data_IF_975412903212
#
_entry.id   IF_975412903212
#
_cell.length_a   1.000
_cell.length_b   1.000
_cell.length_c   1.000
_cell.angle_alpha   90.00
_cell.angle_beta   90.00
_cell.angle_gamma   90.00
#
_symmetry.space_group_name_H-M   'P 1'
#
loop_
_entity.id
_entity.type
_entity.pdbx_description
1 polymer ?
#
# COMPACT_ATOMS: atom_id res chain seq x y z
N UNK A 1 8.03 15.64 -72.07
CA UNK A 1 8.50 14.78 -71.03
C UNK A 1 8.14 14.95 -69.60
N UNK A 2 7.56 15.18 -68.32
CA UNK A 2 7.71 15.48 -67.65
C UNK A 2 7.23 14.22 -66.38
N UNK A 3 8.59 13.98 -65.77
CA UNK A 3 8.80 13.37 -64.46
C UNK A 3 8.41 13.85 -63.26
N UNK A 4 7.70 12.53 -62.47
CA UNK A 4 7.04 12.64 -61.17
C UNK A 4 8.00 13.00 -60.84
N UNK A 5 7.51 12.98 -59.72
CA UNK A 5 8.97 13.47 -58.25
C UNK A 5 8.32 12.56 -57.42
N UNK A 6 8.56 12.08 -56.67
CA UNK A 6 8.05 11.07 -55.30
C UNK A 6 8.45 11.48 -54.50
N UNK A 7 7.94 12.45 -53.86
CA UNK A 7 7.76 12.72 -52.64
C UNK A 7 7.44 12.00 -51.66
N UNK A 8 9.37 11.11 -50.76
CA UNK A 8 9.08 9.94 -49.77
C UNK A 8 8.73 10.46 -48.70
N UNK A 9 7.26 10.65 -48.11
CA UNK A 9 6.96 10.81 -46.35
C UNK A 9 7.75 10.22 -45.59
N UNK A 10 8.69 10.09 -44.94
CA UNK A 10 9.33 9.52 -43.85
C UNK A 10 8.47 9.57 -42.53
N UNK A 11 7.37 8.82 -42.37
CA UNK A 11 6.70 9.18 -40.77
C UNK A 11 7.78 8.57 -39.95
N UNK A 12 8.75 9.58 -39.17
CA UNK A 12 9.23 9.43 -37.62
C UNK A 12 8.41 8.68 -36.42
N UNK A 13 8.03 7.70 -36.68
CA UNK A 13 7.05 6.99 -35.22
C UNK A 13 8.01 7.79 -34.32
N UNK A 14 7.51 8.66 -33.19
CA UNK A 14 8.18 9.28 -31.89
C UNK A 14 7.66 7.68 -31.14
N UNK A 15 8.46 6.74 -30.78
CA UNK A 15 8.35 5.75 -29.69
C UNK A 15 8.07 6.46 -28.59
N UNK A 16 7.54 7.03 -27.96
CA UNK A 16 7.67 7.42 -26.39
C UNK A 16 8.09 6.10 -25.49
N UNK A 17 8.97 5.94 -25.17
CA UNK A 17 9.59 4.96 -24.39
C UNK A 17 8.97 5.79 -23.08
N UNK A 18 7.86 5.52 -22.17
CA UNK A 18 7.37 5.65 -20.97
C UNK A 18 8.80 5.59 -20.29
N UNK A 19 9.49 6.42 -19.57
CA UNK A 19 10.44 6.12 -18.48
C UNK A 19 9.49 5.66 -17.54
N UNK A 20 10.62 4.48 -16.93
CA UNK A 20 9.96 3.58 -15.74
C UNK A 20 9.74 4.68 -14.68
N UNK A 21 8.18 4.61 -14.22
CA UNK A 21 7.51 4.94 -13.08
C UNK A 21 8.92 4.87 -11.73
N UNK A 22 9.09 5.85 -11.64
CA UNK A 22 10.45 6.22 -10.93
C UNK A 22 9.17 6.97 -9.23
N UNK A 23 8.92 6.26 -7.95
CA UNK A 23 8.45 6.63 -6.86
C UNK A 23 9.52 7.97 -6.89
N UNK A 24 7.96 9.39 -6.70
CA UNK A 24 8.60 10.13 -6.41
C UNK A 24 8.72 10.56 -5.15
N UNK A 25 10.08 9.75 -4.20
CA UNK A 25 9.93 9.96 -2.95
C UNK A 25 11.27 11.71 -3.24
N UNK A 26 10.85 12.14 -2.57
CA UNK A 26 11.67 13.46 -2.09
C UNK A 26 12.51 12.98 -1.41
N UNK A 27 13.00 14.12 -0.56
CA UNK A 27 14.36 13.92 0.20
C UNK A 27 14.02 12.92 1.60
N UNK A 28 14.89 12.64 1.93
CA UNK A 28 14.12 11.20 2.75
C UNK A 28 14.04 12.39 4.39
N UNK A 29 14.47 13.31 4.80
CA UNK A 29 14.10 14.47 5.36
C UNK A 29 13.46 15.52 5.46
N UNK A 30 13.00 15.94 6.40
CA UNK A 30 12.55 15.39 7.64
C UNK A 30 11.97 13.84 7.90
N UNK A 31 12.47 13.03 8.67
CA UNK A 31 12.28 11.51 9.28
C UNK A 31 11.71 11.71 10.00
N UNK A 32 10.90 10.88 10.70
CA UNK A 32 10.82 10.11 12.19
C UNK A 32 10.61 8.66 12.52
N UNK A 33 11.59 8.19 13.12
CA UNK A 33 11.47 6.46 13.05
C UNK A 33 10.99 6.15 14.77
N UNK A 34 9.73 5.35 14.45
CA UNK A 34 8.98 5.29 15.69
C UNK A 34 9.11 3.60 15.82
N UNK A 35 9.71 3.22 17.03
CA UNK A 35 9.69 2.07 17.38
C UNK A 35 8.42 1.63 18.75
N UNK A 36 7.84 0.74 18.47
CA UNK A 36 7.19 -0.39 19.42
C UNK A 36 7.47 -1.50 19.33
N UNK A 37 7.66 -1.85 20.55
CA UNK A 37 8.19 -3.78 20.73
C UNK A 37 8.82 -3.90 19.48
N UNK A 38 8.92 -5.23 19.01
CA UNK A 38 9.37 -5.47 17.48
C UNK A 38 9.00 -5.13 16.23
N UNK A 39 7.83 -4.12 16.26
CA UNK A 39 7.63 -2.61 15.32
C UNK A 39 8.50 -1.84 14.77
N UNK A 40 8.92 -1.21 14.31
CA UNK A 40 9.70 0.15 13.67
C UNK A 40 8.68 0.16 12.16
N UNK A 41 8.60 1.62 12.07
CA UNK A 41 7.80 2.69 11.31
C UNK A 41 8.59 3.92 10.64
N UNK A 42 9.29 3.68 9.67
CA UNK A 42 9.65 4.91 9.04
C UNK A 42 8.58 5.71 8.05
N UNK A 43 8.39 7.56 9.28
CA UNK A 43 7.94 7.76 8.60
C UNK A 43 8.35 9.59 8.14
N UNK A 44 7.96 9.74 6.85
CA UNK A 44 8.13 11.03 5.87
C UNK A 44 7.71 12.17 6.01
N UNK A 45 8.54 13.51 5.85
CA UNK A 45 7.83 14.80 5.59
C UNK A 45 7.05 14.47 3.94
N UNK A 46 7.89 14.07 3.20
CA UNK A 46 8.01 14.26 2.07
C UNK A 46 7.10 13.18 1.39
N UNK A 47 6.23 12.11 2.24
CA UNK A 47 5.55 11.52 1.87
C UNK A 47 4.21 11.86 2.85
N UNK A 48 4.02 12.80 3.13
CA UNK A 48 2.68 13.55 4.18
C UNK A 48 3.01 12.38 5.43
N UNK A 49 3.93 11.94 5.79
CA UNK A 49 4.30 11.33 6.95
C UNK A 49 3.82 10.10 6.90
N UNK A 50 2.81 9.25 5.51
CA UNK A 50 2.07 7.98 5.88
C UNK A 50 3.84 6.87 6.15
N UNK A 51 3.43 5.37 6.84
CA UNK A 51 4.57 4.65 6.82
C UNK A 51 5.59 4.49 5.82
N UNK A 52 6.64 4.32 5.38
CA UNK A 52 6.76 4.12 4.09
C UNK A 52 7.88 2.92 4.40
N UNK A 53 8.70 2.44 5.66
CA UNK A 53 9.33 1.98 5.55
C UNK A 53 8.75 1.06 7.06
N UNK A 54 8.57 -0.39 7.12
CA UNK A 54 8.16 -1.06 7.86
C UNK A 54 9.30 -1.97 8.55
N UNK A 55 9.64 -2.34 9.00
CA UNK A 55 10.47 -3.00 10.19
C UNK A 55 10.22 -4.32 10.78
N UNK A 56 10.73 -4.95 11.09
CA UNK A 56 10.50 -6.15 12.13
C UNK A 56 11.51 -6.75 12.79
N UNK A 57 11.84 -6.72 14.06
CA UNK A 57 12.88 -7.20 14.75
C UNK A 57 14.39 -6.93 13.91
N UNK A 58 13.88 -5.37 13.63
CA UNK A 58 15.57 -4.70 12.89
C UNK A 58 15.51 -5.17 11.70
N UNK A 59 14.77 -5.98 10.75
CA UNK A 59 15.23 -6.05 9.02
C UNK A 59 13.64 -5.50 8.59
N UNK A 60 14.12 -5.04 7.54
CA UNK A 60 13.29 -4.14 6.73
C UNK A 60 12.19 -4.97 5.69
N UNK A 61 11.35 -5.57 6.19
CA UNK A 61 9.83 -5.99 5.27
C UNK A 61 9.61 -5.03 4.44
N UNK A 62 9.71 -4.12 4.52
CA UNK A 62 9.44 -3.04 3.22
C UNK A 62 10.45 -2.30 2.25
N UNK A 63 10.59 -1.69 1.42
CA UNK A 63 10.88 -0.56 0.66
C UNK A 63 11.11 0.70 1.66
N UNK A 64 11.96 1.57 1.82
CA UNK A 64 12.15 2.86 2.11
C UNK A 64 11.65 3.49 1.33
N UNK A 65 11.24 3.45 0.23
CA UNK A 65 10.72 4.36 -0.89
C UNK A 65 9.39 4.04 -0.97
N UNK A 66 8.77 3.32 -0.34
CA UNK A 66 7.30 3.53 -0.25
C UNK A 66 6.28 3.69 0.22
N UNK A 67 5.70 4.50 0.29
CA UNK A 67 4.77 5.16 1.08
C UNK A 67 3.04 5.77 1.04
N UNK A 68 2.53 4.67 0.24
CA UNK A 68 1.45 4.98 -0.59
C UNK A 68 0.35 3.89 0.35
N UNK A 69 -0.31 5.11 1.31
CA UNK A 69 -1.58 4.49 2.45
C UNK A 69 -2.59 4.36 1.43
N UNK A 70 -3.42 5.29 1.29
CA UNK A 70 -4.53 5.62 0.24
C UNK A 70 -4.50 6.60 -1.12
N UNK A 71 -4.59 6.17 -1.89
CA UNK A 71 -4.27 7.10 -3.56
C UNK A 71 -5.84 6.61 -4.03
N UNK A 72 -6.30 7.90 -4.99
CA UNK A 72 -7.26 7.81 -5.46
C UNK A 72 -6.87 8.06 -7.65
N UNK A 73 -7.36 7.31 -8.07
CA UNK A 73 -6.98 7.72 -9.60
C UNK A 73 -8.56 8.20 -10.22
N UNK A 74 -7.99 9.67 -11.04
CA UNK A 74 -9.20 10.04 -11.35
C UNK A 74 -9.66 10.34 -13.29
N UNK A 75 -9.82 10.26 -13.89
CA UNK A 75 -10.05 9.65 -15.26
C UNK A 75 -9.41 10.76 -15.93
N UNK A 76 -9.37 11.89 -15.20
CA UNK A 76 -9.05 13.21 -15.99
C UNK A 76 -7.61 13.60 -15.83
N UNK A 77 -6.71 13.43 -14.75
CA UNK A 77 -5.28 13.55 -13.87
C UNK A 77 -4.89 12.28 -13.44
N UNK A 78 -5.35 11.38 -13.23
CA UNK A 78 -4.52 10.02 -12.77
C UNK A 78 -4.60 10.16 -11.41
N UNK A 79 -3.50 9.76 -10.99
CA UNK A 79 -3.45 9.69 -9.28
C UNK A 79 -3.17 10.61 -8.63
N UNK A 80 -3.95 10.67 -7.22
CA UNK A 80 -3.86 11.67 -6.83
C UNK A 80 -3.91 11.25 -4.99
N UNK A 81 -3.31 11.14 -4.32
CA UNK A 81 -2.58 10.99 -2.57
C UNK A 81 -1.81 10.91 -2.17
N UNK A 82 -1.67 9.99 -0.99
CA UNK A 82 -0.21 9.68 -0.04
C UNK A 82 0.91 9.68 -1.22
N UNK A 83 1.92 10.15 -1.12
CA UNK A 83 3.19 10.11 -1.88
C UNK A 83 3.03 10.03 -3.64
N UNK A 84 1.68 10.43 -3.99
CA UNK A 84 1.55 10.75 -5.68
C UNK A 84 1.51 12.18 -5.82
N UNK A 85 2.54 12.32 -6.13
CA UNK A 85 2.94 14.31 -6.15
C UNK A 85 2.63 14.40 -7.45
N UNK A 86 2.54 13.91 -8.44
CA UNK A 86 3.01 13.98 -9.75
C UNK A 86 1.62 15.11 -10.49
N UNK A 87 0.49 14.94 -10.20
CA UNK A 87 -0.69 15.35 -10.74
C UNK A 87 -0.98 16.37 -9.68
N UNK A 88 -2.37 16.32 -8.78
CA UNK A 88 -2.53 17.45 -7.94
C UNK A 88 -1.49 17.01 -6.37
N UNK A 89 -1.14 18.37 -5.85
CA UNK A 89 -0.99 17.70 -4.25
C UNK A 89 -2.64 17.42 -3.65
N UNK A 90 -2.38 16.38 -2.52
CA UNK A 90 -3.02 16.18 -1.12
C UNK A 90 -3.28 17.26 -0.40
N UNK A 91 -4.55 17.99 -0.23
CA UNK A 91 -4.06 18.84 0.86
C UNK A 91 -4.12 18.19 2.07
N UNK A 92 -3.72 18.44 3.26
CA UNK A 92 -3.06 18.23 4.49
C UNK A 92 -4.31 18.86 5.24
N UNK A 93 -4.86 18.39 6.01
CA UNK A 93 -6.26 19.49 6.95
C UNK A 93 -5.30 19.26 8.60
N UNK A 94 -5.15 17.70 9.18
CA UNK A 94 -4.32 17.58 10.18
C UNK A 94 -3.44 16.63 10.28
N UNK A 95 -2.70 16.32 11.50
CA UNK A 95 -2.26 15.86 11.63
C UNK A 95 -1.94 15.73 12.93
N UNK A 96 -2.03 14.06 13.65
CA UNK A 96 -1.80 14.04 14.79
C UNK A 96 -0.81 12.99 15.64
N UNK A 97 0.56 12.94 16.40
CA UNK A 97 0.92 12.02 16.63
C UNK A 97 0.95 11.49 18.33
N UNK A 98 0.25 10.47 18.65
CA UNK A 98 0.43 10.02 19.97
C UNK A 98 1.28 8.67 20.22
N UNK A 99 1.89 9.01 21.30
CA UNK A 99 2.81 8.09 21.74
C UNK A 99 2.36 7.48 23.14
N UNK A 100 2.31 6.37 23.53
CA UNK A 100 1.49 5.50 24.56
C UNK A 100 0.23 6.39 25.39
N UNK A 101 -0.40 6.82 24.39
CA UNK A 101 -2.09 7.28 24.58
C UNK A 101 -1.48 8.73 24.73
N UNK A 102 -0.44 9.35 24.84
CA UNK A 102 0.16 10.72 25.15
C UNK A 102 0.44 11.53 23.60
N UNK A 103 -0.68 12.82 23.12
CA UNK A 103 0.33 13.52 22.14
C UNK A 103 1.34 14.14 22.31
N UNK A 104 2.24 13.93 21.22
CA UNK A 104 3.13 14.63 20.75
C UNK A 104 3.56 15.16 19.65
N UNK A 105 3.36 17.01 20.18
CA UNK A 105 2.98 17.94 19.38
C UNK A 105 4.12 19.01 18.25
N UNK A 106 5.25 18.37 18.98
CA UNK A 106 6.88 18.17 18.07
C UNK A 106 7.55 17.01 18.05
N UNK A 107 7.09 16.00 17.32
CA UNK A 107 7.81 14.62 17.51
C UNK A 107 9.15 14.94 17.03
N UNK A 108 10.51 13.88 17.88
CA UNK A 108 11.65 13.92 17.94
C UNK A 108 12.15 13.06 16.55
N UNK A 109 13.23 13.18 15.90
CA UNK A 109 13.15 12.11 14.95
C UNK A 109 13.29 10.75 15.02
N UNK A 110 13.48 10.18 16.51
CA UNK A 110 13.33 8.80 16.69
C UNK A 110 12.14 8.83 18.20
N UNK A 111 11.29 8.29 18.27
CA UNK A 111 10.53 7.70 18.92
C UNK A 111 10.65 6.52 19.33
N UNK A 112 10.25 6.27 20.72
CA UNK A 112 9.72 4.54 21.17
C UNK A 112 9.28 4.47 22.83
N UNK A 113 7.73 3.39 22.03
CA UNK A 113 6.97 3.60 22.93
C UNK A 113 6.52 2.17 23.15
N UNK A 114 5.52 1.53 23.78
CA UNK A 114 4.56 0.70 23.87
C UNK A 114 3.83 0.27 22.71
N UNK A 115 3.28 1.97 22.53
CA UNK A 115 1.99 2.09 20.97
C UNK A 115 2.22 3.08 21.12
N UNK A 116 2.00 3.13 19.41
CA UNK A 116 1.77 4.51 18.77
C UNK A 116 0.39 4.68 17.70
N UNK A 117 -0.10 5.90 17.68
CA UNK A 117 -1.03 6.25 16.76
C UNK A 117 -0.64 7.45 16.23
N UNK A 118 -0.63 7.13 14.93
CA UNK A 118 -0.60 8.20 13.62
C UNK A 118 -1.98 8.72 12.73
N UNK A 119 -2.39 10.03 13.29
CA UNK A 119 -3.77 9.89 13.01
C UNK A 119 -3.75 11.46 11.75
N UNK A 120 -4.52 11.15 10.25
CA UNK A 120 -3.79 12.25 9.39
C UNK A 120 -5.34 12.64 9.25
N UNK A 121 -5.72 13.77 8.58
CA UNK A 121 -6.70 14.10 7.40
C UNK A 121 -6.84 14.88 6.57
N UNK A 122 -7.07 14.80 5.13
CA UNK A 122 -7.23 15.37 4.27
C UNK A 122 -8.13 15.38 3.54
N UNK A 123 -7.91 16.52 1.97
CA UNK A 123 -9.34 16.50 1.15
C UNK A 123 -8.70 16.44 -0.10
N UNK A 124 -8.99 15.51 -1.10
CA UNK A 124 -8.88 15.10 -2.35
C UNK A 124 -9.80 15.79 -3.42
N UNK A 125 -9.89 16.64 -3.48
CA UNK A 125 -11.23 17.01 -4.15
C UNK A 125 -12.41 17.11 -3.45
N UNK A 126 -13.88 16.48 -3.99
CA UNK A 126 -14.67 16.28 -3.58
C UNK A 126 -14.66 14.99 -2.40
N UNK A 127 -13.47 14.74 -2.02
CA UNK A 127 -13.58 14.05 -0.87
C UNK A 127 -12.99 14.09 0.07
N UNK A 128 -13.28 14.16 1.49
CA UNK A 128 -12.36 14.23 2.82
C UNK A 128 -12.03 12.85 3.11
N UNK A 129 -10.87 12.29 3.60
CA UNK A 129 -9.87 11.44 3.76
C UNK A 129 -9.32 11.62 5.45
N UNK A 130 -9.76 10.36 5.67
CA UNK A 130 -8.67 10.23 7.34
C UNK A 130 -8.05 8.87 7.28
N UNK A 131 -7.01 8.93 8.07
CA UNK A 131 -6.15 7.56 7.95
C UNK A 131 -6.03 7.35 8.91
N UNK A 132 -5.66 6.48 9.72
CA UNK A 132 -5.27 6.30 10.90
C UNK A 132 -4.42 5.14 10.92
N UNK A 133 -2.84 5.57 11.73
CA UNK A 133 -2.21 3.65 11.68
C UNK A 133 -1.56 4.05 12.67
N UNK A 134 -1.86 2.50 13.42
CA UNK A 134 -1.08 2.63 14.61
C UNK A 134 -0.43 0.63 15.01
N UNK A 135 0.55 1.33 15.93
CA UNK A 135 1.40 0.38 16.49
C UNK A 135 0.83 -0.37 17.77
N UNK A 136 0.56 -1.52 18.20
CA UNK A 136 -0.04 -1.62 19.00
C UNK A 136 -0.29 -3.44 19.11
N UNK A 137 0.14 -4.10 20.43
CA UNK A 137 0.36 -5.35 20.60
C UNK A 137 1.40 -5.96 19.75
N UNK A 138 2.37 -5.64 19.42
CA UNK A 138 3.47 -6.08 18.03
C UNK A 138 2.51 -5.91 16.62
N UNK A 139 1.66 -5.57 16.44
CA UNK A 139 0.98 -5.49 15.06
C UNK A 139 0.76 -4.05 14.48
N UNK A 140 0.77 -4.40 13.23
CA UNK A 140 0.20 -2.76 12.60
C UNK A 140 -1.40 -2.50 12.14
N UNK A 141 -2.07 -1.72 12.64
CA UNK A 141 -3.37 -1.56 12.66
C UNK A 141 -3.81 -0.34 11.62
N UNK A 142 -4.55 -0.56 10.27
CA UNK A 142 -4.83 0.40 9.71
C UNK A 142 -5.98 1.13 9.43
N UNK A 143 -6.60 2.16 9.57
CA UNK A 143 -7.94 2.14 8.95
C UNK A 143 -8.20 3.61 7.95
N UNK A 144 -8.78 3.45 7.11
CA UNK A 144 -9.24 4.46 6.14
C UNK A 144 -10.41 4.66 6.21
N UNK A 145 -10.79 6.27 6.31
CA UNK A 145 -12.10 6.36 6.21
C UNK A 145 -12.58 7.59 5.16
N UNK A 146 -13.27 7.55 3.90
CA UNK A 146 -13.54 8.10 3.37
C UNK A 146 -14.73 9.18 3.29
N UNK A 147 -15.58 10.44 2.95
CA UNK A 147 -16.73 10.81 2.38
C UNK A 147 -16.77 11.57 1.19
N UNK A 148 -17.35 11.12 0.48
CA UNK A 148 -17.60 12.39 -0.77
C UNK A 148 -18.48 12.92 -0.63
N UNK A 149 -18.64 14.44 -0.23
CA UNK A 149 -18.91 15.37 -0.44
C UNK A 149 -19.77 15.88 -1.63
N UNK A 150 -19.63 15.22 -3.03
CA UNK A 150 -19.91 14.96 -4.45
C UNK A 150 -19.71 13.81 -5.16
N UNK A 151 -20.75 13.87 -5.88
CA UNK A 151 -20.54 12.19 -6.89
C UNK A 151 -18.92 12.49 -7.79
N UNK A 152 -17.94 11.64 -7.15
CA UNK A 152 -16.75 11.83 -7.62
C UNK A 152 -16.34 10.84 -8.55
N UNK A 153 -16.35 10.84 -10.30
CA UNK A 153 -15.40 9.57 -10.96
C UNK A 153 -14.65 8.97 -10.75
N UNK A 154 -14.36 8.18 -10.35
CA UNK A 154 -13.07 7.65 -10.32
C UNK A 154 -12.74 6.28 -11.72
N UNK A 155 -11.48 6.06 -11.78
CA UNK A 155 -11.03 5.27 -12.51
C UNK A 155 -10.64 4.04 -11.30
N UNK A 156 -10.06 4.26 -10.18
CA UNK A 156 -10.03 3.18 -9.01
C UNK A 156 -9.73 4.03 -7.66
N UNK A 157 -9.64 3.22 -6.50
CA UNK A 157 -9.59 3.67 -5.18
C UNK A 157 -8.21 2.40 -5.05
N UNK A 158 -7.36 2.39 -4.31
CA UNK A 158 -6.59 1.56 -3.60
C UNK A 158 -6.28 2.27 -2.37
N UNK A 159 -5.99 1.13 -1.31
CA UNK A 159 -5.95 1.19 0.32
C UNK A 159 -4.48 0.27 0.58
N UNK A 160 -4.15 0.97 1.81
CA UNK A 160 -3.14 0.09 2.70
C UNK A 160 -2.11 -0.59 1.72
N UNK A 161 -1.27 0.35 0.69
CA UNK A 161 -0.89 -0.19 -0.06
C UNK A 161 0.73 -0.30 0.34
N UNK A 162 0.93 -1.80 0.70
CA UNK A 162 2.62 -2.23 1.67
C UNK A 162 3.38 -2.64 -0.01
N UNK A 163 4.75 -1.91 0.14
CA UNK A 163 5.50 -2.06 -1.32
C UNK A 163 6.58 -3.02 -0.59
N UNK A 164 6.38 -4.16 -0.27
CA UNK A 164 7.07 -5.56 0.65
C UNK A 164 8.79 -5.47 -0.29
N UNK A 165 9.91 -5.56 0.36
CA UNK A 165 10.95 -5.54 -0.15
C UNK A 165 11.35 -6.59 -1.01
N UNK A 166 12.11 -6.53 -2.05
CA UNK A 166 12.56 -6.90 -3.10
C UNK A 166 12.88 -8.41 -2.85
N UNK A 167 13.72 -8.63 -1.89
CA UNK A 167 13.72 -10.04 -1.06
C UNK A 167 12.53 -10.90 -0.50
N UNK A 168 11.15 -10.59 -0.75
CA UNK A 168 10.60 -11.25 -0.52
C UNK A 168 10.10 -11.90 -1.57
N UNK A 169 10.34 -13.42 -1.58
CA UNK A 169 10.54 -14.28 -2.84
C UNK A 169 9.19 -15.44 -2.38
N UNK A 170 8.52 -15.28 -1.52
CA UNK A 170 6.98 -16.07 -1.72
C UNK A 170 5.55 -14.80 -0.95
N UNK A 171 4.70 -15.74 -1.67
CA UNK A 171 3.15 -15.39 -1.37
C UNK A 171 2.07 -16.44 -0.62
N UNK A 172 0.86 -15.85 0.20
CA UNK A 172 -0.08 -16.83 0.06
C UNK A 172 -1.15 -15.88 0.66
N UNK A 173 -2.10 -16.66 0.28
CA UNK A 173 -3.46 -15.60 0.02
C UNK A 173 -4.73 -16.59 0.32
N UNK A 174 -5.86 -16.27 1.33
CA UNK A 174 -6.96 -16.54 1.63
C UNK A 174 -8.18 -16.12 1.38
N UNK A 175 -9.21 -16.88 1.26
CA UNK A 175 -10.89 -15.67 1.47
C UNK A 175 -11.40 -16.61 2.90
N UNK A 176 -12.31 -15.94 4.05
CA UNK A 176 -12.88 -16.95 5.07
C UNK A 176 -14.54 -17.31 4.06
N UNK A 177 -14.86 -16.64 2.63
CA UNK A 177 -15.69 -17.36 2.40
C UNK A 177 -15.66 -18.34 1.77
N UNK A 178 -14.82 -18.81 1.35
CA UNK A 178 -14.24 -19.97 0.90
C UNK A 178 -12.99 -20.76 1.39
N UNK A 179 -13.13 -21.38 2.15
CA UNK A 179 -12.12 -21.99 3.21
C UNK A 179 -11.60 -23.07 2.63
N UNK A 180 -10.46 -23.20 2.16
CA UNK A 180 -9.69 -24.38 1.71
C UNK A 180 -8.97 -23.17 0.22
N UNK A 181 -9.81 -22.41 -0.69
CA UNK A 181 -9.23 -22.25 -1.39
C UNK A 181 -8.37 -20.87 -1.14
N UNK A 182 -7.04 -21.11 -1.34
CA UNK A 182 -5.79 -20.32 -1.47
C UNK A 182 -5.11 -19.46 -2.52
N UNK A 183 -4.37 -18.81 -2.87
CA UNK A 183 -3.53 -18.31 -3.91
C UNK A 183 -1.59 -18.58 -3.13
N UNK A 184 -0.95 -18.81 -3.76
CA UNK A 184 0.42 -19.40 -3.45
C UNK A 184 0.99 -18.81 -4.78
N UNK A 185 2.14 -18.56 -4.43
CA UNK A 185 3.25 -18.43 -5.74
C UNK A 185 4.82 -18.18 -5.17
N UNK A 186 5.65 -18.33 -5.90
CA UNK A 186 7.07 -17.88 -5.54
C UNK A 186 7.00 -15.74 -6.50
N UNK A 187 7.48 -15.07 -6.00
CA UNK A 187 7.86 -13.65 -6.19
C UNK A 187 9.10 -14.07 -7.01
N UNK A 188 9.73 -13.76 -7.85
CA UNK A 188 11.30 -13.49 -8.72
C UNK A 188 11.47 -12.39 -8.92
N UNK A 189 12.86 -11.76 -9.64
CA UNK A 189 13.24 -10.46 -10.25
C UNK A 189 13.58 -10.91 -11.96
N UNK A 190 14.06 -11.85 -11.89
CA UNK A 190 14.21 -12.87 -13.37
C UNK A 190 13.11 -13.12 -14.00
N UNK A 191 12.05 -13.21 -13.52
CA UNK A 191 10.81 -13.38 -14.52
C UNK A 191 10.16 -12.16 -15.55
N UNK A 192 10.94 -12.34 -16.45
CA UNK A 192 10.35 -11.66 -18.13
C UNK A 192 9.01 -10.31 -18.25
N UNK A 193 8.32 -11.44 -17.31
CA UNK A 193 6.73 -11.67 -17.48
C UNK A 193 6.43 -10.27 -16.21
N UNK A 194 7.46 -9.40 -15.21
CA UNK A 194 7.93 -8.89 -13.99
C UNK A 194 7.13 -8.08 -13.64
N UNK A 195 6.04 -7.26 -14.30
CA UNK A 195 4.91 -6.59 -14.16
C UNK A 195 3.79 -7.76 -14.06
N UNK A 196 3.09 -8.58 -13.56
CA UNK A 196 2.30 -8.95 -13.23
C UNK A 196 1.56 -8.84 -12.18
N UNK A 197 0.12 -9.09 -12.44
CA UNK A 197 -0.48 -9.31 -11.24
C UNK A 197 -0.37 -11.07 -10.58
N UNK A 198 0.08 -11.27 -9.55
CA UNK A 198 -0.36 -12.59 -8.80
C UNK A 198 -1.53 -12.80 -8.26
N UNK A 199 -2.16 -12.02 -7.84
CA UNK A 199 -3.22 -11.84 -7.40
C UNK A 199 -4.23 -10.45 -7.63
N UNK A 200 -5.34 -10.79 -8.58
CA UNK A 200 -6.36 -9.96 -8.62
C UNK A 200 -7.88 -10.50 -8.41
N UNK A 201 -8.09 -10.77 -6.93
CA UNK A 201 -9.65 -11.50 -7.09
C UNK A 201 -9.46 -10.99 -5.01
N UNK A 202 -10.63 -11.51 -4.90
CA UNK A 202 -10.99 -10.78 -3.63
C UNK A 202 -10.46 -12.06 -2.52
N UNK A 203 -9.95 -11.55 -1.69
CA UNK A 203 -9.44 -12.60 -0.66
C UNK A 203 -9.06 -11.82 0.52
N UNK A 204 -9.33 -12.30 1.35
CA UNK A 204 -9.54 -11.42 3.36
C UNK A 204 -8.06 -11.79 3.79
N UNK A 205 -7.31 -12.63 3.25
CA UNK A 205 -5.43 -11.99 3.96
C UNK A 205 -5.03 -12.61 2.85
N UNK A 206 -3.72 -11.70 3.04
CA UNK A 206 -2.19 -12.50 2.43
C UNK A 206 -1.10 -12.35 2.95
N UNK A 207 -0.68 -13.38 3.36
CA UNK A 207 0.90 -13.31 3.62
C UNK A 207 1.95 -13.34 2.81
N UNK A 208 3.25 -12.86 3.08
CA UNK A 208 4.49 -12.68 2.02
C UNK A 208 5.84 -13.49 3.33
N UNK A 209 6.20 -14.14 2.68
CA UNK A 209 8.05 -14.53 2.97
C UNK A 209 9.03 -13.95 2.55
N UNK A 210 9.57 -13.29 3.55
CA UNK A 210 11.32 -13.19 3.41
C UNK A 210 12.35 -14.53 4.23
N UNK A 211 12.86 -15.02 3.14
CA UNK A 211 13.78 -16.25 3.32
C UNK A 211 15.11 -15.65 4.21
N UNK A 212 15.29 -14.68 3.99
CA UNK A 212 17.23 -14.03 4.39
C UNK A 212 17.10 -13.81 6.07
N UNK A 213 15.99 -13.49 6.23
CA UNK A 213 15.68 -12.97 7.80
C UNK A 213 14.74 -14.70 8.40
N UNK A 214 14.26 -15.27 7.59
CA UNK A 214 13.36 -16.31 8.10
C UNK A 214 11.68 -15.11 8.51
N UNK A 215 11.43 -14.46 8.17
CA UNK A 215 10.57 -13.45 8.42
C UNK A 215 9.33 -13.74 7.66
N UNK A 216 8.40 -13.80 7.98
CA UNK A 216 6.64 -13.28 7.44
C UNK A 216 5.90 -12.43 8.47
N UNK A 217 4.98 -12.03 6.94
CA UNK A 217 3.97 -11.00 7.78
C UNK A 217 2.38 -11.10 6.97
N UNK A 218 1.65 -10.79 7.92
CA UNK A 218 -0.06 -11.54 7.27
C UNK A 218 -0.55 -10.33 7.22
N UNK A 219 -1.21 -9.44 6.50
CA UNK A 219 -1.80 -8.56 6.55
C UNK A 219 -3.50 -9.25 6.28
N UNK A 220 -4.45 -8.84 7.05
CA UNK A 220 -5.89 -8.97 6.94
C UNK A 220 -7.20 -7.99 7.28
N UNK A 221 -8.13 -7.79 6.16
CA UNK A 221 -9.01 -7.38 6.19
C UNK A 221 -10.11 -7.25 7.55
N UNK A 222 -10.20 -6.41 7.98
CA UNK A 222 -11.06 -6.59 9.08
C UNK A 222 -12.06 -5.87 8.39
N UNK A 223 -12.46 -5.06 8.09
CA UNK A 223 -13.72 -4.36 7.42
C UNK A 223 -13.49 -3.90 6.42
N UNK A 224 -14.47 -3.77 5.35
CA UNK A 224 -14.55 -2.93 4.25
C UNK A 224 -16.55 -2.60 3.86
N UNK A 225 -16.72 -1.28 3.37
CA UNK A 225 -17.86 -1.78 2.88
C UNK A 225 -18.57 -2.46 1.84
N UNK A 226 -19.17 -2.81 1.94
CA UNK A 226 -20.07 -3.85 0.58
C UNK A 226 -19.95 -2.90 -0.85
N UNK A 227 -20.82 -1.69 -0.67
CA UNK A 227 -20.33 -0.44 -1.52
C UNK A 227 -19.04 -0.59 -2.70
N UNK A 228 -18.93 -0.20 -3.56
CA UNK A 228 -17.66 -0.44 -4.21
C UNK A 228 -16.76 -1.73 -4.51
N UNK A 229 -17.10 -2.66 -4.51
CA UNK A 229 -16.58 -3.42 -4.14
C UNK A 229 -14.90 -3.61 -3.24
N UNK A 230 -14.70 -4.81 -3.46
CA UNK A 230 -13.08 -4.69 -3.43
C UNK A 230 -12.06 -5.63 -4.21
N UNK A 231 -11.33 -5.79 -4.26
CA UNK A 231 -10.01 -6.73 -5.10
C UNK A 231 -9.11 -6.82 -4.36
N UNK A 232 -7.72 -7.66 -3.97
CA UNK A 232 -6.90 -7.69 -3.58
C UNK A 232 -6.10 -7.73 -4.25
N UNK A 233 -4.92 -6.52 -4.63
CA UNK A 233 -3.91 -7.02 -5.53
C UNK A 233 -2.25 -7.29 -4.98
N UNK A 234 -1.78 -8.46 -5.67
CA UNK A 234 -0.30 -8.23 -5.13
C UNK A 234 0.77 -8.29 -7.19
N UNK A 235 1.22 -6.66 -7.03
CA UNK A 235 1.73 -6.86 -8.45
C UNK A 235 3.39 -6.71 -8.09
N UNK A 236 4.18 -7.27 -9.05
CA UNK A 236 5.41 -7.10 -9.11
C UNK A 236 6.08 -6.58 -9.83
N UNK A 237 7.19 -5.95 -9.14
CA UNK A 237 7.64 -4.52 -9.82
C UNK A 237 9.56 -5.34 -9.15
N UNK A 238 10.14 -5.70 -10.47
CA UNK A 238 11.25 -6.39 -10.28
C UNK A 238 12.41 -5.43 -9.56
N UNK A 239 13.51 -6.30 -8.70
CA UNK A 239 14.48 -5.48 -8.49
C UNK A 239 13.76 -3.96 -7.58
N UNK A 240 12.59 -3.71 -7.00
CA UNK A 240 12.54 -2.83 -6.50
C UNK A 240 11.38 -2.82 -5.40
N UNK A 241 10.31 -3.90 -5.59
CA UNK A 241 9.31 -3.86 -4.63
C UNK A 241 7.83 -5.34 -5.25
N UNK A 242 7.19 -5.29 -4.08
CA UNK A 242 6.34 -6.12 -4.28
C UNK A 242 5.05 -5.58 -3.68
N UNK A 243 4.56 -4.78 -4.47
CA UNK A 243 3.38 -4.24 -3.97
C UNK A 243 2.28 -5.42 -3.87
N UNK A 244 1.78 -4.74 -2.31
CA UNK A 244 0.46 -5.43 -2.13
C UNK A 244 -0.72 -4.25 -2.09
N UNK A 245 -2.21 -4.43 -2.05
CA UNK A 245 -2.89 -3.10 -2.22
C UNK A 245 -3.91 -3.48 -2.26
N UNK A 246 -5.55 -3.10 -1.65
CA UNK A 246 -6.96 -3.58 -1.44
C UNK A 246 -7.64 -2.82 -2.66
N UNK A 247 -7.81 -2.86 -4.12
CA UNK A 247 -8.41 -1.84 -5.05
C UNK A 247 -9.79 -2.03 -4.61
N UNK A 248 -10.43 -0.98 -5.10
CA UNK A 248 -12.07 -0.78 -5.10
C UNK A 248 -12.33 0.45 -6.01
N UNK A 249 -13.76 0.40 -6.27
CA UNK A 249 -14.62 1.81 -6.78
C UNK A 249 -13.79 1.82 -8.73
N UNK A 250 -13.58 0.16 -9.18
CA UNK A 250 -13.05 0.50 -10.17
C UNK A 250 -14.05 1.15 -11.29
N UNK A 251 -13.49 1.73 -12.62
CA UNK A 251 -14.52 2.79 -13.49
C UNK A 251 -15.65 2.86 -12.97
N UNK A 252 -15.91 3.45 -11.71
CA UNK A 252 -17.31 3.51 -10.73
C UNK A 252 -17.28 5.10 -10.19
N UNK A 253 -18.44 5.62 -10.48
CA UNK A 253 -19.07 6.94 -9.70
C UNK A 253 -18.60 6.99 -7.87
N UNK A 254 -17.87 7.38 -7.11
CA UNK A 254 -18.65 7.29 -5.58
C UNK A 254 -19.68 8.20 -5.36
N UNK A 255 -21.20 7.72 -5.29
CA UNK A 255 -22.20 8.15 -5.37
C UNK A 255 -21.85 9.66 -3.80
N UNK A 256 -22.68 10.75 -4.15
CA UNK A 256 -22.86 12.21 -2.96
C UNK A 256 -23.07 11.19 -2.18
N UNK A 257 -22.75 11.86 -0.75
CA UNK A 257 -23.01 11.54 0.58
C UNK A 257 -22.25 10.00 0.95
N UNK A 258 -21.74 9.59 0.16
CA UNK A 258 -21.07 8.05 0.35
C UNK A 258 -20.00 8.48 1.66
N UNK A 259 -20.24 7.39 2.37
CA UNK A 259 -19.05 7.26 3.54
C UNK A 259 -18.73 5.45 4.39
N UNK A 260 -17.32 5.44 3.29
CA UNK A 260 -17.19 3.74 3.56
C UNK A 260 -16.14 4.19 4.74
N UNK A 261 -15.47 3.32 5.69
CA UNK A 261 -14.04 2.54 6.17
C UNK A 261 -13.78 1.36 5.93
N UNK A 262 -12.72 1.45 5.64
CA UNK A 262 -11.77 0.28 5.20
C UNK A 262 -10.98 -0.25 6.70
N UNK A 263 -10.80 -1.65 7.42
CA UNK A 263 -9.53 -1.80 8.46
C UNK A 263 -8.89 -2.67 7.64
N UNK A 264 -7.64 -2.80 8.27
CA UNK A 264 -6.78 -3.86 8.26
C UNK A 264 -5.73 -3.80 9.24
N UNK A 265 -5.66 -5.10 9.82
CA UNK A 265 -4.09 -5.73 10.28
C UNK A 265 -2.88 -5.84 9.65
N UNK A 266 -1.75 -6.23 10.34
CA UNK A 266 -0.65 -6.82 9.76
C UNK A 266 0.38 -7.29 11.17
N UNK A 267 0.42 -8.21 11.18
CA UNK A 267 0.89 -8.50 11.95
C UNK A 267 2.18 -9.74 11.48
N UNK A 268 3.35 -9.78 12.33
CA UNK A 268 4.41 -10.22 11.55
C UNK A 268 5.09 -11.73 12.67
N UNK A 269 5.79 -12.63 11.72
CA UNK A 269 6.11 -13.77 12.90
C UNK A 269 7.54 -14.02 11.99
N UNK A 270 8.27 -15.33 12.43
CA UNK A 270 9.46 -15.75 12.60
C UNK A 270 9.43 -17.44 12.09
N UNK A 271 9.85 -18.15 10.95
CA UNK A 271 9.57 -19.77 10.61
C UNK A 271 10.54 -19.56 9.43
N UNK A 272 11.16 -20.79 9.55
CA UNK A 272 11.78 -21.21 8.13
C UNK A 272 10.57 -21.41 6.94
N UNK A 273 11.41 -21.93 5.85
CA UNK A 273 10.64 -22.11 4.98
C UNK A 273 10.13 -23.07 4.55
N UNK A 274 10.03 -24.10 5.58
CA UNK A 274 9.23 -25.30 5.37
C UNK A 274 7.61 -25.26 6.16
N UNK A 275 8.03 -24.48 7.43
CA UNK A 275 6.97 -24.24 8.50
C UNK A 275 6.17 -22.77 8.20
N UNK A 276 6.67 -21.63 7.12
CA UNK A 276 6.28 -20.58 7.28
C UNK A 276 4.80 -20.24 6.47
N UNK A 277 4.12 -21.19 5.69
CA UNK A 277 2.90 -21.27 5.24
C UNK A 277 2.10 -21.69 6.36
N UNK A 278 2.24 -22.78 6.82
CA UNK A 278 1.46 -23.09 8.56
C UNK A 278 1.52 -22.05 9.26
N UNK A 279 2.49 -21.34 9.54
CA UNK A 279 2.38 -20.61 10.73
C UNK A 279 1.62 -19.12 10.34
N UNK A 280 1.75 -18.62 9.18
CA UNK A 280 0.83 -17.62 8.29
C UNK A 280 -0.62 -18.27 8.49
N UNK A 281 -0.95 -18.87 8.16
CA UNK A 281 -2.49 -19.56 8.57
C UNK A 281 -3.03 -19.64 9.41
N UNK A 282 -2.43 -19.99 10.54
CA UNK A 282 -2.80 -20.14 11.96
C UNK A 282 -2.78 -18.43 12.24
N UNK A 283 -1.62 -17.71 11.92
CA UNK A 283 -2.13 -15.89 12.41
C UNK A 283 -3.13 -15.27 11.94
N UNK A 284 -3.17 -15.93 10.45
CA UNK A 284 -4.08 -15.23 9.83
C UNK A 284 -5.51 -15.51 10.40
N UNK A 285 -5.97 -17.25 10.54
CA UNK A 285 -7.19 -17.11 11.57
C UNK A 285 -6.83 -16.55 13.16
N UNK A 286 -5.96 -16.48 13.77
CA UNK A 286 -5.83 -15.42 14.73
C UNK A 286 -5.91 -13.76 14.73
N UNK A 287 -5.86 -13.32 13.70
CA UNK A 287 -6.26 -12.05 13.26
C UNK A 287 -7.88 -12.07 12.83
N UNK A 288 -8.65 -13.40 12.60
CA UNK A 288 -9.94 -13.16 12.09
C UNK A 288 -10.55 -13.21 13.11
N UNK A 289 -10.58 -12.97 14.62
CA UNK A 289 -10.96 -12.72 15.63
C UNK A 289 -11.01 -11.26 16.51
N UNK A 290 -10.24 -10.06 15.83
CA UNK A 290 -10.47 -8.65 15.85
C UNK A 290 -11.33 -8.01 15.35
#
# INVERSE_FOLDING_TARGET
MIRPLHLLLLFVTASWSKEPFKPNLGPDLPAITVSCGDVTLLLRQASQWTPGRIDFRGHAMTTERSAYGTVFSFPDCGFIGTAHLENEAEPLQSLAFILDGKPVLAPPAQMKGRSFRFERTSRIRGIDLACVTEIKDGQLHETTTFHAREAVPLKLVYHFMHAWAPTVSAFLAGSDATPGKTFSGTLRDDDATARKFFINERVDWMAIYEPKSSQFAVSRLLSAPQQGGHVTMIWNVPGSYRKFYLKCFENATVPLGFKGTWRMVTAFGNSDAEGWESAARKLANELHNL
#
